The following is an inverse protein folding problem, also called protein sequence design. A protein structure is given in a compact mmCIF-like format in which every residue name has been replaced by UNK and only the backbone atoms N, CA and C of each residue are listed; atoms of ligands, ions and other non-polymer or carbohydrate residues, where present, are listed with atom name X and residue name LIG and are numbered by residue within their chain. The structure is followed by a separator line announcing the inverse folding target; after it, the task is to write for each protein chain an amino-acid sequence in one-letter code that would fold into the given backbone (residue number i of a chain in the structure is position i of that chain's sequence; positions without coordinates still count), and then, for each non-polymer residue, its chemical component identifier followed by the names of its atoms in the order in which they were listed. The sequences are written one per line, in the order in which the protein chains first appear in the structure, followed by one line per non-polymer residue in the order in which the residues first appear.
data_IF_924527999727
#
_entry.id   IF_924527999727
#
_cell.length_a   1.000
_cell.length_b   1.000
_cell.length_c   1.000
_cell.angle_alpha   90.00
_cell.angle_beta   90.00
_cell.angle_gamma   90.00
#
_symmetry.space_group_name_H-M   'P 1'
#
loop_
_entity.id
_entity.type
_entity.pdbx_description
1 polymer ?
#
# COMPACT_ATOMS: atom_id res chain seq x y z
N UNK A 1 -11.35 23.28 -21.75
CA UNK A 1 -11.16 22.35 -21.21
C UNK A 1 -9.76 21.95 -20.99
N UNK A 2 -9.46 21.12 -19.74
CA UNK A 2 -8.32 20.63 -19.02
C UNK A 2 -8.19 19.52 -19.80
N UNK A 3 -6.86 19.51 -20.61
CA UNK A 3 -6.56 18.16 -21.05
C UNK A 3 -5.57 17.83 -20.53
N UNK A 4 -5.50 17.37 -18.95
CA UNK A 4 -4.26 16.88 -18.39
C UNK A 4 -4.83 17.06 -16.77
N UNK A 5 -4.47 15.57 -16.18
CA UNK A 5 -4.37 15.32 -15.32
C UNK A 5 -3.58 13.84 -15.11
N UNK A 6 -2.37 14.31 -15.01
CA UNK A 6 -1.74 12.68 -14.84
C UNK A 6 -0.21 13.13 -13.97
N UNK A 7 -0.35 11.72 -12.77
CA UNK A 7 1.17 11.69 -12.50
C UNK A 7 1.24 10.28 -12.66
N UNK A 8 1.43 10.16 -14.14
CA UNK A 8 2.28 8.75 -14.36
C UNK A 8 3.87 8.94 -14.46
N UNK A 9 4.75 8.19 -13.97
CA UNK A 9 6.08 8.56 -13.97
C UNK A 9 6.86 7.30 -14.82
N UNK A 10 7.33 7.25 -16.02
CA UNK A 10 7.85 5.76 -16.58
C UNK A 10 9.25 6.42 -15.65
N UNK A 11 10.08 4.99 -15.69
CA UNK A 11 11.21 5.25 -14.60
C UNK A 11 11.72 4.01 -15.71
N UNK A 12 13.18 4.69 -16.59
CA UNK A 12 14.28 3.13 -16.72
C UNK A 12 15.70 3.59 -15.55
N UNK A 13 15.47 3.11 -14.59
CA UNK A 13 16.58 2.49 -13.72
C UNK A 13 17.34 3.32 -13.81
N UNK A 14 17.89 3.94 -12.27
CA UNK A 14 18.59 3.59 -11.17
C UNK A 14 19.00 4.96 -10.54
N UNK A 15 18.27 4.86 -9.54
CA UNK A 15 18.29 5.87 -7.64
C UNK A 15 17.05 6.14 -6.99
N UNK A 16 16.64 5.76 -6.58
CA UNK A 16 15.87 6.07 -5.82
C UNK A 16 15.31 7.98 -5.53
N UNK A 17 14.22 8.25 -6.37
CA UNK A 17 13.70 9.32 -6.00
C UNK A 17 12.20 8.93 -6.25
N UNK A 18 11.41 9.00 -4.70
CA UNK A 18 9.85 9.21 -4.98
C UNK A 18 9.15 10.30 -4.92
N UNK A 19 8.05 10.85 -5.44
CA UNK A 19 7.13 11.46 -5.85
C UNK A 19 6.38 11.44 -4.92
N UNK A 20 5.80 12.66 -4.30
CA UNK A 20 5.06 13.11 -3.25
C UNK A 20 3.88 13.91 -4.04
N UNK A 21 1.97 13.51 -3.61
CA UNK A 21 0.94 13.59 -4.17
C UNK A 21 0.75 14.23 -2.96
N UNK A 22 0.25 15.82 -2.54
CA UNK A 22 -0.62 16.46 -1.66
C UNK A 22 -1.52 16.22 -2.20
N UNK A 23 -2.33 15.38 -0.85
CA UNK A 23 -4.14 15.91 -1.36
C UNK A 23 -4.37 16.69 0.06
N UNK A 24 -4.32 17.97 0.26
CA UNK A 24 -5.01 18.64 1.27
C UNK A 24 -6.97 18.02 1.68
N UNK A 25 -7.17 16.97 2.50
CA UNK A 25 -8.03 17.40 3.43
C UNK A 25 -7.90 17.52 4.96
N UNK A 26 -8.32 18.65 5.51
CA UNK A 26 -8.02 18.56 6.97
C UNK A 26 -9.26 18.52 7.39
N UNK A 27 -9.51 17.00 7.77
CA UNK A 27 -10.44 16.03 8.70
C UNK A 27 -9.93 16.18 9.96
N UNK A 28 -10.44 16.94 10.93
CA UNK A 28 -9.79 16.53 12.34
C UNK A 28 -11.43 15.04 12.33
N UNK A 29 -10.10 14.58 12.75
CA UNK A 29 -10.43 13.33 13.20
C UNK A 29 -10.44 13.02 15.20
N UNK A 30 -11.45 13.42 15.53
CA UNK A 30 -11.92 12.79 16.91
C UNK A 30 -11.53 11.67 16.87
N UNK A 31 -10.82 11.33 17.72
CA UNK A 31 -10.29 9.86 17.32
C UNK A 31 -11.42 9.65 19.15
N UNK A 32 -12.76 9.11 18.73
CA UNK A 32 -13.54 8.07 19.29
C UNK A 32 -13.03 6.39 18.74
N UNK A 33 -12.90 5.39 19.95
CA UNK A 33 -12.49 4.13 19.62
C UNK A 33 -14.20 3.40 19.06
N UNK A 34 -13.10 3.18 17.74
CA UNK A 34 -14.73 2.75 16.94
C UNK A 34 -14.23 0.94 17.22
N UNK A 35 -15.55 0.04 17.47
CA UNK A 35 -15.27 -0.79 17.58
C UNK A 35 -14.85 -1.58 16.66
N UNK A 36 -14.18 -2.84 16.81
CA UNK A 36 -12.62 -3.68 16.46
C UNK A 36 -14.19 -4.35 15.07
N UNK A 37 -14.19 -4.13 13.79
CA UNK A 37 -14.74 -4.76 12.57
C UNK A 37 -13.98 -5.60 11.96
N UNK A 38 -14.46 -6.92 11.11
CA UNK A 38 -13.84 -8.21 11.31
C UNK A 38 -12.81 -8.18 11.58
N UNK A 39 -13.11 -9.22 12.38
CA UNK A 39 -12.01 -10.75 12.87
C UNK A 39 -10.69 -10.91 12.11
N UNK A 40 -10.09 -10.34 11.67
CA UNK A 40 -8.87 -11.21 11.13
C UNK A 40 -7.78 -11.71 12.06
N UNK A 41 -7.54 -13.19 12.08
CA UNK A 41 -6.79 -13.55 13.20
C UNK A 41 -5.24 -13.01 13.10
N UNK A 42 -4.91 -12.62 14.22
CA UNK A 42 -3.22 -12.26 13.91
C UNK A 42 -2.13 -13.24 14.17
N UNK A 43 -1.05 -13.18 13.70
CA UNK A 43 -0.42 -13.71 14.30
C UNK A 43 0.47 -13.50 15.25
N UNK A 44 1.10 -14.26 15.93
CA UNK A 44 1.63 -14.25 17.41
C UNK A 44 3.45 -13.87 16.38
N UNK A 45 3.86 -12.65 17.41
CA UNK A 45 5.08 -12.09 16.65
C UNK A 45 6.29 -12.68 17.82
N UNK A 46 7.20 -13.27 17.36
CA UNK A 46 7.81 -13.05 15.88
C UNK A 46 7.05 -14.32 14.73
N UNK A 47 6.72 -13.72 13.92
CA UNK A 47 6.00 -15.04 12.52
C UNK A 47 7.46 -15.83 12.10
N UNK A 48 7.08 -17.09 12.58
CA UNK A 48 7.94 -18.36 11.97
C UNK A 48 7.69 -18.45 10.68
N UNK A 49 8.42 -18.71 9.89
CA UNK A 49 8.46 -18.97 8.56
C UNK A 49 9.39 -20.46 7.85
N UNK A 50 9.80 -20.69 7.41
CA UNK A 50 10.72 -22.06 6.36
C UNK A 50 10.10 -21.55 4.85
N UNK A 51 11.21 -21.86 4.06
CA UNK A 51 11.21 -21.99 2.59
C UNK A 51 11.33 -23.04 2.28
N UNK A 52 11.13 -23.38 1.27
CA UNK A 52 11.08 -24.56 0.20
C UNK A 52 12.74 -24.54 -0.59
N UNK A 53 13.12 -25.49 -0.58
CA UNK A 53 14.83 -25.66 -1.15
C UNK A 53 14.80 -25.10 -2.31
N UNK A 54 13.50 -25.94 -3.21
CA UNK A 54 13.33 -25.48 -4.49
C UNK A 54 13.66 -23.70 -4.86
N UNK A 55 13.42 -22.85 -3.47
CA UNK A 55 13.44 -21.53 -3.76
C UNK A 55 14.69 -21.23 -3.13
N UNK A 56 15.94 -21.69 -3.23
CA UNK A 56 17.32 -21.42 -2.71
C UNK A 56 17.93 -20.37 -3.65
N UNK A 57 17.66 -20.15 -5.13
CA UNK A 57 18.01 -19.61 -5.94
C UNK A 57 17.55 -17.91 -5.92
N UNK A 58 16.20 -17.76 -5.36
CA UNK A 58 15.10 -16.82 -5.58
C UNK A 58 14.75 -16.46 -3.34
N UNK A 59 16.10 -16.78 -2.77
CA UNK A 59 15.62 -17.02 -0.77
C UNK A 59 15.65 -15.49 -0.78
N UNK A 60 16.72 -14.72 -1.44
CA UNK A 60 16.93 -13.41 -1.17
C UNK A 60 15.33 -12.34 -1.16
N UNK A 61 15.25 -12.47 -2.02
CA UNK A 61 13.56 -11.82 -2.77
C UNK A 61 12.73 -11.89 -1.66
N UNK A 62 12.82 -13.22 -1.19
CA UNK A 62 11.78 -13.74 0.13
C UNK A 62 12.51 -13.05 1.57
N UNK A 63 13.77 -12.49 1.30
CA UNK A 63 14.57 -12.30 2.98
C UNK A 63 14.19 -10.94 2.58
N UNK A 64 14.40 -10.44 1.66
CA UNK A 64 14.29 -8.60 1.30
C UNK A 64 12.52 -8.21 1.50
N UNK A 65 11.79 -9.03 1.20
CA UNK A 65 10.21 -8.93 1.31
C UNK A 65 10.36 -8.75 2.98
N UNK A 66 10.52 -9.97 3.68
CA UNK A 66 10.53 -10.08 5.08
C UNK A 66 11.23 -8.94 5.48
N UNK A 67 12.47 -8.32 5.28
CA UNK A 67 12.99 -7.31 5.53
C UNK A 67 12.55 -5.97 5.52
N UNK A 68 12.04 -5.81 4.41
CA UNK A 68 10.71 -4.38 4.14
C UNK A 68 9.56 -4.63 5.34
N UNK A 69 9.28 -5.57 5.49
CA UNK A 69 7.56 -5.69 6.49
C UNK A 69 8.97 -5.16 7.78
N UNK A 70 9.73 -6.05 8.22
CA UNK A 70 10.64 -6.12 9.73
C UNK A 70 10.79 -4.59 9.47
N UNK A 71 11.43 -4.23 8.75
CA UNK A 71 12.37 -1.92 8.94
C UNK A 71 11.31 -1.10 8.90
N UNK A 72 9.79 -1.48 8.81
CA UNK A 72 8.95 -0.53 8.49
C UNK A 72 7.72 -0.25 9.62
N UNK A 73 7.49 -1.80 10.42
CA UNK A 73 6.45 -1.89 11.05
C UNK A 73 7.00 -2.51 12.78
N UNK A 74 6.63 -3.12 13.57
CA UNK A 74 6.92 -3.81 14.96
C UNK A 74 6.66 -5.01 14.57
N UNK A 75 6.19 -5.86 13.44
CA UNK A 75 6.63 -7.08 12.61
C UNK A 75 7.92 -8.03 12.40
N UNK A 76 7.71 -8.83 13.52
CA UNK A 76 8.91 -9.79 13.28
C UNK A 76 9.31 -10.81 12.91
N UNK A 77 9.92 -11.77 12.07
CA UNK A 77 10.45 -12.64 11.59
C UNK A 77 11.30 -13.57 12.00
N UNK A 78 11.17 -15.02 11.98
CA UNK A 78 12.27 -16.46 12.67
C UNK A 78 12.23 -16.89 11.72
N UNK A 79 13.04 -17.56 11.13
CA UNK A 79 13.62 -18.90 10.13
C UNK A 79 13.63 -20.09 10.98
N UNK A 80 12.90 -20.94 10.74
CA UNK A 80 12.59 -22.35 11.50
C UNK A 80 14.07 -22.86 11.30
N UNK A 81 14.71 -23.00 12.46
CA UNK A 81 15.54 -24.37 12.42
C UNK A 81 15.35 -25.71 12.05
N UNK A 82 14.55 -26.25 12.73
CA UNK A 82 13.83 -27.27 12.91
C UNK A 82 12.66 -27.54 12.27
N UNK A 83 11.97 -28.69 11.52
CA UNK A 83 10.67 -28.80 11.38
C UNK A 83 9.35 -29.18 12.22
N UNK A 84 10.32 -30.05 13.33
CA UNK A 84 9.50 -30.05 14.51
C UNK A 84 8.49 -29.38 15.67
N UNK A 85 7.86 -28.28 15.04
CA UNK A 85 7.22 -27.46 16.00
C UNK A 85 5.96 -27.22 15.69
N UNK A 86 4.94 -27.63 16.71
CA UNK A 86 3.80 -27.46 16.82
C UNK A 86 3.00 -26.33 16.43
N UNK A 87 4.22 -24.82 16.50
CA UNK A 87 3.57 -23.96 16.33
C UNK A 87 3.02 -23.06 15.09
N UNK A 88 2.31 -22.05 15.08
CA UNK A 88 1.52 -21.72 13.70
C UNK A 88 2.63 -21.37 12.49
N UNK A 89 3.37 -21.27 11.20
CA UNK A 89 4.40 -20.96 10.84
C UNK A 89 3.96 -20.75 9.04
N UNK A 90 4.64 -19.70 8.62
CA UNK A 90 4.41 -19.20 7.27
C UNK A 90 5.31 -20.49 5.81
N UNK A 91 4.97 -21.45 5.16
CA UNK A 91 5.69 -21.99 4.36
C UNK A 91 5.96 -21.36 3.14
N UNK A 92 6.90 -21.30 2.72
CA UNK A 92 7.06 -20.39 1.25
C UNK A 92 7.42 -21.69 0.36
N UNK A 93 6.38 -21.93 -0.45
CA UNK A 93 6.26 -23.08 -1.34
C UNK A 93 6.37 -22.97 -2.72
N UNK A 94 7.17 -23.11 -3.39
CA UNK A 94 7.69 -23.17 -5.07
C UNK A 94 6.85 -23.94 -5.67
N UNK A 95 5.78 -23.17 -6.84
CA UNK A 95 5.42 -23.76 -7.89
C UNK A 95 5.56 -23.90 -9.16
N UNK A 96 5.72 -25.26 -9.89
CA UNK A 96 6.08 -24.62 -11.55
C UNK A 96 4.92 -23.67 -12.02
N UNK A 97 3.85 -22.87 -11.64
CA UNK A 97 2.80 -22.51 -12.48
C UNK A 97 3.54 -21.20 -12.15
N UNK A 98 3.02 -20.26 -12.92
CA UNK A 98 3.22 -18.39 -13.66
C UNK A 98 2.84 -18.27 -12.17
N UNK A 99 1.17 -18.33 -11.73
CA UNK A 99 0.61 -17.70 -10.98
C UNK A 99 0.94 -17.82 -8.88
N UNK A 100 0.87 -16.65 -8.12
CA UNK A 100 1.49 -17.13 -7.40
C UNK A 100 0.22 -16.08 -5.97
N UNK A 101 -0.17 -16.66 -5.12
CA UNK A 101 -0.86 -16.59 -4.26
C UNK A 101 -0.86 -17.37 -2.63
N UNK A 102 -1.40 -16.54 -1.70
CA UNK A 102 -1.53 -16.38 -0.08
C UNK A 102 -2.84 -17.71 0.05
N UNK A 103 -2.86 -18.56 0.70
CA UNK A 103 -3.77 -19.48 0.97
C UNK A 103 -4.97 -18.70 1.95
N UNK A 104 -4.49 -17.70 2.52
CA UNK A 104 -5.60 -17.10 3.51
C UNK A 104 -4.87 -15.72 3.87
N UNK A 105 -5.86 -14.90 4.11
CA UNK A 105 -5.76 -13.46 4.55
C UNK A 105 -5.85 -14.21 6.17
N UNK A 106 -4.67 -13.24 7.08
CA UNK A 106 -4.42 -13.80 7.97
C UNK A 106 -3.96 -15.10 8.59
N UNK A 107 -3.79 -15.32 9.81
CA UNK A 107 -4.17 -16.48 10.23
C UNK A 107 -4.71 -17.23 10.49
N UNK A 108 -5.09 -18.69 9.82
CA UNK A 108 -5.81 -19.93 9.92
C UNK A 108 -5.97 -20.14 11.50
N UNK A 109 -7.20 -20.57 11.49
CA UNK A 109 -6.95 -21.90 13.14
C UNK A 109 -7.34 -23.22 12.85
N UNK A 110 -7.38 -23.18 11.34
CA UNK A 110 -7.04 -24.96 11.02
C UNK A 110 -5.91 -25.38 10.27
N UNK A 111 -4.81 -24.57 9.87
CA UNK A 111 -3.41 -24.99 9.34
C UNK A 111 -2.69 -24.11 10.62
N UNK A 112 -1.83 -25.34 10.92
CA UNK A 112 -0.77 -24.82 11.52
C UNK A 112 0.56 -24.16 10.89
N UNK A 113 0.77 -24.79 9.43
CA UNK A 113 1.52 -24.17 8.15
C UNK A 113 0.44 -23.65 7.60
N UNK A 114 0.60 -22.52 7.22
CA UNK A 114 0.05 -21.40 5.98
C UNK A 114 0.94 -21.71 4.74
N UNK A 115 0.39 -21.66 3.93
CA UNK A 115 1.08 -21.62 2.57
C UNK A 115 1.54 -20.14 1.67
N UNK A 116 2.54 -19.92 1.56
CA UNK A 116 2.32 -18.67 0.50
C UNK A 116 3.37 -19.05 -0.94
N UNK A 117 2.14 -19.34 -2.03
CA UNK A 117 2.35 -20.33 -3.09
C UNK A 117 3.84 -19.14 -3.47
N UNK A 118 4.60 -19.88 -4.41
CA UNK A 118 5.63 -18.66 -5.10
C UNK A 118 5.88 -19.69 -6.55
N UNK A 119 4.78 -18.68 -7.76
CA UNK A 119 5.59 -19.16 -8.81
C UNK A 119 6.62 -18.18 -9.61
N UNK A 120 6.43 -18.47 -10.95
CA UNK A 120 7.55 -17.69 -11.81
C UNK A 120 7.04 -16.43 -12.17
N UNK A 121 5.82 -15.88 -11.35
CA UNK A 121 5.75 -14.41 -11.54
C UNK A 121 6.11 -13.39 -10.45
N UNK A 122 6.44 -13.91 -9.27
CA UNK A 122 6.88 -13.40 -7.93
C UNK A 122 7.76 -13.86 -8.04
N UNK A 123 9.00 -15.02 -7.81
CA UNK A 123 9.91 -15.24 -7.36
C UNK A 123 11.19 -14.47 -7.30
N UNK A 124 11.54 -14.13 -8.51
CA UNK A 124 12.45 -13.30 -9.07
C UNK A 124 11.71 -11.98 -8.65
N UNK A 125 10.54 -11.64 -7.77
CA UNK A 125 9.87 -10.06 -7.61
C UNK A 125 9.81 -10.05 -6.33
N UNK A 126 10.78 -9.72 -5.47
CA UNK A 126 10.36 -9.25 -3.91
C UNK A 126 9.24 -8.68 -3.74
N UNK A 127 8.43 -7.34 -4.09
CA UNK A 127 7.34 -6.75 -3.81
C UNK A 127 5.96 -7.68 -4.16
N UNK A 128 5.89 -8.38 -5.00
CA UNK A 128 4.95 -9.37 -5.37
C UNK A 128 4.70 -10.48 -4.36
N UNK A 129 6.31 -10.84 -3.89
CA UNK A 129 6.09 -11.93 -2.62
C UNK A 129 5.52 -10.65 -1.39
N UNK A 130 5.96 -10.10 -0.99
CA UNK A 130 5.88 -8.77 0.09
C UNK A 130 4.44 -8.53 -0.07
N UNK A 131 3.60 -8.29 -1.01
CA UNK A 131 2.05 -8.47 -1.15
C UNK A 131 1.40 -9.37 -0.72
N UNK A 132 1.84 -10.61 -0.84
CA UNK A 132 1.41 -11.90 -0.44
C UNK A 132 1.61 -12.22 1.13
N UNK A 133 2.62 -11.60 1.74
CA UNK A 133 3.09 -11.49 2.56
C UNK A 133 2.10 -10.81 3.84
N UNK A 134 1.63 -9.57 3.11
CA UNK A 134 1.01 -8.46 3.50
C UNK A 134 -0.54 -9.40 4.05
N UNK A 135 -1.04 -9.93 2.71
CA UNK A 135 -2.30 -10.87 2.87
C UNK A 135 -2.55 -11.15 4.20
N UNK A 136 -1.26 -12.59 4.11
CA UNK A 136 -0.78 -13.57 4.71
C UNK A 136 -0.86 -13.13 6.72
N UNK A 137 -0.68 -11.86 6.38
CA UNK A 137 -0.44 -10.80 8.31
C UNK A 137 -1.79 -10.49 8.39
N UNK A 138 -2.88 -10.18 7.16
CA UNK A 138 -4.29 -9.85 7.55
C UNK A 138 -4.43 -8.42 6.60
N UNK A 139 -3.58 -7.93 6.04
CA UNK A 139 -3.77 -6.55 5.30
C UNK A 139 -4.66 -7.26 3.74
N UNK A 140 -5.87 -6.42 4.16
CA UNK A 140 -7.07 -6.79 2.89
C UNK A 140 -6.27 -6.36 1.62
N UNK A 141 -7.15 -6.96 0.46
CA UNK A 141 -6.82 -5.78 -0.53
C UNK A 141 -7.64 -5.11 -0.78
N UNK A 142 -7.01 -3.82 -0.98
CA UNK A 142 -8.14 -2.21 -1.69
C UNK A 142 -9.22 -2.57 -2.01
N UNK A 143 -9.17 -3.21 -3.43
CA UNK A 143 -10.33 -3.58 -3.85
C UNK A 143 -11.53 -4.39 -3.16
N UNK A 144 -11.06 -4.96 -2.08
CA UNK A 144 -12.18 -5.96 -1.00
C UNK A 144 -12.70 -5.18 -0.34
N UNK A 145 -12.63 -4.22 0.31
CA UNK A 145 -12.76 -2.97 1.06
C UNK A 145 -14.20 -3.06 1.11
N UNK A 146 -14.77 -2.12 2.01
CA UNK A 146 -16.44 -2.24 2.30
C UNK A 146 -16.72 -1.25 1.29
N UNK A 147 -15.85 0.28 1.69
CA UNK A 147 -15.91 1.58 0.95
C UNK A 147 -15.57 1.36 -0.69
N UNK A 148 -15.02 -0.09 -1.00
CA UNK A 148 -14.76 0.42 -2.47
C UNK A 148 -15.62 1.04 -3.45
N UNK A 149 -16.68 0.31 -3.37
CA UNK A 149 -17.80 0.83 -4.56
C UNK A 149 -17.84 2.53 -4.69
N UNK A 150 -17.03 3.19 -3.46
CA UNK A 150 -17.22 4.71 -3.79
C UNK A 150 -16.41 4.93 -5.07
N UNK A 151 -15.42 4.21 -5.21
CA UNK A 151 -13.88 4.67 -5.69
C UNK A 151 -13.81 3.66 -7.17
N UNK A 152 -14.40 2.52 -7.19
CA UNK A 152 -14.44 1.79 -8.10
C UNK A 152 -15.62 0.92 -8.36
N UNK A 153 -15.68 0.84 -9.45
CA UNK A 153 -16.80 0.10 -9.99
C UNK A 153 -16.15 -1.94 -10.99
N UNK A 154 -17.18 -2.46 -10.39
CA UNK A 154 -16.79 -4.09 -10.79
C UNK A 154 -17.73 -4.64 -11.94
N UNK A 155 -16.67 -4.63 -13.04
CA UNK A 155 -17.57 -5.37 -14.29
C UNK A 155 -17.67 -6.92 -14.26
N UNK A 156 -18.47 -7.25 -13.57
CA UNK A 156 -18.61 -8.61 -13.67
C UNK A 156 -18.73 -9.82 -14.91
N UNK A 157 -19.66 -8.77 -15.71
CA UNK A 157 -19.68 -9.30 -17.08
C UNK A 157 -18.64 -9.56 -17.84
N UNK A 158 -17.20 -8.64 -17.70
CA UNK A 158 -16.23 -8.57 -18.07
C UNK A 158 -15.76 -9.78 -17.75
N UNK A 159 -15.57 -10.79 -16.57
CA UNK A 159 -14.76 -11.51 -15.74
C UNK A 159 -15.23 -12.94 -16.49
N UNK A 160 -13.89 -13.68 -15.91
CA UNK A 160 -14.43 -15.29 -16.30
C UNK A 160 -15.28 -15.91 -15.15
N UNK A 161 -15.68 -16.93 -15.02
CA UNK A 161 -16.36 -17.91 -14.07
C UNK A 161 -15.95 -17.89 -12.91
N UNK A 162 -14.33 -17.75 -12.59
CA UNK A 162 -14.14 -17.79 -11.08
C UNK A 162 -13.71 -16.27 -10.69
N UNK A 163 -13.56 -15.08 -11.71
CA UNK A 163 -13.80 -13.60 -10.92
C UNK A 163 -14.64 -13.29 -9.79
N UNK A 164 -15.87 -13.26 -9.89
CA UNK A 164 -16.91 -13.43 -9.42
C UNK A 164 -16.84 -13.64 -7.61
N UNK A 165 -16.45 -14.72 -6.87
CA UNK A 165 -15.79 -15.68 -6.16
C UNK A 165 -14.46 -14.71 -5.46
N UNK A 166 -13.75 -13.76 -6.14
CA UNK A 166 -12.36 -13.25 -5.42
C UNK A 166 -12.63 -11.85 -5.33
N UNK A 167 -13.91 -11.28 -6.06
CA UNK A 167 -14.45 -10.24 -5.33
C UNK A 167 -15.66 -10.01 -4.59
N UNK A 168 -16.14 -11.18 -4.02
CA UNK A 168 -16.98 -11.16 -3.24
C UNK A 168 -16.95 -10.73 -1.66
N UNK A 169 -17.02 -9.43 -1.57
CA UNK A 169 -17.12 -8.99 -0.22
C UNK A 169 -18.03 -9.53 1.47
N UNK A 170 -18.85 -10.61 1.09
CA UNK A 170 -19.61 -11.26 1.79
C UNK A 170 -18.20 -11.90 2.86
N UNK A 171 -17.09 -12.36 2.30
CA UNK A 171 -16.47 -13.05 2.93
C UNK A 171 -15.57 -11.72 4.09
N UNK A 172 -15.73 -10.51 4.01
CA UNK A 172 -15.42 -9.31 4.47
C UNK A 172 -16.27 -8.77 5.21
N UNK A 173 -17.05 -9.10 5.60
CA UNK A 173 -17.75 -7.92 6.31
C UNK A 173 -17.58 -6.96 7.37
N UNK A 174 -17.46 -5.59 7.10
CA UNK A 174 -17.25 -4.54 8.10
C UNK A 174 -15.71 -4.53 8.57
N UNK A 175 -15.27 -4.10 6.92
CA UNK A 175 -13.73 -4.04 7.45
C UNK A 175 -13.28 -2.67 8.09
N UNK A 176 -12.69 -2.99 9.02
CA UNK A 176 -11.80 -1.83 9.54
C UNK A 176 -11.07 -1.19 8.59
N UNK A 177 -11.01 0.02 8.15
CA UNK A 177 -9.94 0.35 6.90
C UNK A 177 -8.52 1.06 7.65
N UNK A 178 -8.99 0.91 8.75
CA UNK A 178 -7.44 1.15 9.56
C UNK A 178 -6.93 2.72 9.28
N UNK A 179 -7.81 3.28 9.22
CA UNK A 179 -7.48 4.97 8.85
C UNK A 179 -6.75 5.52 7.40
N UNK A 180 -6.96 4.46 7.32
CA UNK A 180 -6.33 4.34 5.45
C UNK A 180 -7.61 4.81 4.60
N UNK A 181 -6.48 6.00 3.57
CA UNK A 181 -7.54 6.68 2.35
C UNK A 181 -7.84 5.00 1.53
N UNK A 182 -8.54 5.39 0.31
CA UNK A 182 -9.06 4.41 -0.45
C UNK A 182 -7.47 4.58 -1.58
N UNK A 183 -6.61 3.97 -0.92
CA UNK A 183 -5.37 4.16 -2.34
C UNK A 183 -5.20 3.20 -3.64
N UNK A 184 -5.57 3.86 -4.79
CA UNK A 184 -5.29 3.51 -6.03
C UNK A 184 -4.05 2.57 -6.41
N UNK A 185 -2.96 3.23 -5.83
CA UNK A 185 -1.37 2.53 -5.71
C UNK A 185 -0.69 2.02 -4.46
N UNK A 186 -1.39 1.46 -3.58
CA UNK A 186 -1.17 0.45 -2.55
C UNK A 186 -0.71 -0.82 -3.10
N UNK A 187 0.33 -1.80 -3.25
CA UNK A 187 0.77 -2.26 -3.67
C UNK A 187 -0.46 -3.66 -2.85
N UNK A 188 -1.61 -4.07 -2.31
CA UNK A 188 -2.71 -4.49 -2.54
C UNK A 188 -3.78 -4.09 -3.14
N UNK A 189 -3.73 -3.04 -4.40
CA UNK A 189 -4.89 -3.56 -5.16
C UNK A 189 -4.46 -4.21 -6.47
N UNK A 190 -5.61 -4.62 -7.06
CA UNK A 190 -5.14 -4.96 -8.69
C UNK A 190 -5.16 -4.09 -9.64
N UNK A 191 -5.07 -4.79 -10.57
CA UNK A 191 -4.62 -3.82 -11.86
C UNK A 191 -6.11 -4.03 -12.42
N UNK A 192 -6.42 -3.03 -13.65
CA UNK A 192 -7.86 -3.08 -14.20
C UNK A 192 -8.44 -4.48 -15.11
N UNK A 193 -7.61 -5.56 -14.64
CA UNK A 193 -7.90 -6.95 -15.77
C UNK A 193 -8.07 -7.93 -14.76
N UNK A 194 -8.36 -7.90 -13.81
CA UNK A 194 -8.34 -9.40 -12.68
C UNK A 194 -9.39 -10.43 -13.16
N UNK A 195 -9.13 -11.25 -13.61
CA UNK A 195 -10.27 -12.24 -14.40
C UNK A 195 -10.90 -12.15 -15.60
N UNK A 196 -9.97 -10.79 -16.04
CA UNK A 196 -10.70 -10.67 -17.51
C UNK A 196 -10.89 -12.02 -18.41
N UNK A 197 -12.01 -12.30 -19.35
CA UNK A 197 -12.09 -12.48 -20.51
C UNK A 197 -11.79 -12.71 -21.36
N UNK A 198 -11.00 -10.94 -21.58
CA UNK A 198 -9.87 -11.06 -22.44
C UNK A 198 -9.38 -9.54 -21.90
N UNK A 199 -8.02 -9.59 -21.45
CA UNK A 199 -7.29 -9.03 -21.31
C UNK A 199 -7.07 -7.47 -21.73
N UNK A 200 -7.19 -7.94 -22.90
CA UNK A 200 -6.65 -6.44 -23.92
C UNK A 200 -7.80 -5.83 -24.72
N UNK A 201 -9.27 -5.66 -23.65
CA UNK A 201 -10.49 -4.97 -24.15
C UNK A 201 -11.39 -4.80 -23.26
N UNK A 202 -11.57 -5.98 -22.04
CA UNK A 202 -12.50 -5.92 -21.20
C UNK A 202 -11.76 -6.11 -19.65
N UNK A 203 -11.77 -4.33 -19.24
CA UNK A 203 -11.46 -4.19 -18.06
C UNK A 203 -12.64 -4.52 -16.90
N UNK A 204 -12.66 -5.40 -16.13
CA UNK A 204 -12.79 -5.99 -14.79
C UNK A 204 -13.09 -4.88 -13.25
N UNK A 205 -11.92 -3.89 -13.22
CA UNK A 205 -12.22 -3.01 -12.32
C UNK A 205 -11.70 -1.40 -13.16
N UNK A 206 -12.28 -0.58 -13.13
CA UNK A 206 -12.42 0.54 -13.64
C UNK A 206 -12.77 1.77 -12.38
N UNK A 207 -12.23 2.90 -11.67
CA UNK A 207 -12.17 3.85 -10.89
C UNK A 207 -13.32 4.81 -11.40
N UNK A 208 -14.26 5.03 -10.50
CA UNK A 208 -15.72 5.88 -11.10
C UNK A 208 -15.21 7.34 -11.38
N UNK A 209 -14.57 8.37 -10.82
CA UNK A 209 -14.09 9.28 -11.56
C UNK A 209 -13.77 9.63 -12.87
N UNK A 210 -14.98 9.94 -13.72
CA UNK A 210 -14.43 10.32 -14.90
C UNK A 210 -13.63 11.08 -15.14
N UNK A 211 -13.25 12.23 -14.72
CA UNK A 211 -12.53 12.95 -15.49
C UNK A 211 -10.79 12.47 -14.74
N UNK A 212 -10.75 11.48 -14.19
CA UNK A 212 -9.24 11.17 -13.67
C UNK A 212 -9.06 9.67 -13.50
N UNK A 213 -9.63 9.00 -14.40
CA UNK A 213 -10.03 7.41 -14.73
C UNK A 213 -9.03 6.90 -14.94
N UNK A 214 -8.23 7.19 -16.14
CA UNK A 214 -6.93 7.00 -17.00
C UNK A 214 -5.86 7.15 -15.58
N UNK A 215 -5.80 7.20 -14.97
CA UNK A 215 -4.29 8.27 -13.74
C UNK A 215 -4.52 6.95 -12.72
N UNK A 216 -5.57 6.81 -12.07
CA UNK A 216 -5.89 5.74 -11.32
C UNK A 216 -5.79 4.61 -11.57
N UNK A 217 -6.28 4.47 -13.17
CA UNK A 217 -6.29 3.08 -13.64
C UNK A 217 -4.24 2.90 -13.74
N UNK A 218 -3.62 3.68 -13.98
CA UNK A 218 -1.86 3.58 -14.12
C UNK A 218 -1.74 3.64 -12.99
N UNK A 219 -2.08 3.98 -11.61
CA UNK A 219 -1.83 3.89 -10.47
C UNK A 219 -2.26 2.22 -9.99
N UNK A 220 -3.33 1.38 -10.55
CA UNK A 220 -3.74 0.05 -9.81
C UNK A 220 -3.13 -0.96 -10.47
N UNK A 221 -2.67 -1.61 -9.58
CA UNK A 221 -1.67 -2.87 -9.64
C UNK A 221 -0.30 -2.53 -10.11
N UNK A 222 0.64 -1.76 -9.38
CA UNK A 222 1.74 -1.69 -9.26
C UNK A 222 2.65 -2.31 -8.51
N UNK A 223 3.58 -2.83 -8.76
CA UNK A 223 4.59 -3.64 -8.22
C UNK A 223 5.80 -2.92 -7.80
N UNK A 224 6.10 -1.75 -8.41
CA UNK A 224 7.68 -1.11 -7.99
C UNK A 224 7.80 -0.42 -6.19
N UNK A 225 6.90 -0.34 -5.71
CA UNK A 225 7.35 0.31 -4.37
C UNK A 225 5.61 0.16 -3.04
N UNK A 226 6.09 0.13 -1.91
CA UNK A 226 5.08 0.05 -0.91
C UNK A 226 4.61 1.19 -0.17
N UNK A 227 3.68 1.19 -0.45
CA UNK A 227 2.74 2.53 -0.04
C UNK A 227 3.11 3.19 1.21
N UNK A 228 2.92 4.05 1.96
CA UNK A 228 2.78 4.85 3.30
C UNK A 228 1.42 4.13 4.04
N UNK A 229 0.45 3.85 3.05
CA UNK A 229 -0.84 3.10 3.50
C UNK A 229 -1.01 1.41 4.03
N UNK A 230 -0.64 1.11 3.02
CA UNK A 230 0.23 -0.53 2.91
C UNK A 230 0.91 -0.49 4.40
N UNK A 231 1.68 0.00 5.21
CA UNK A 231 2.64 -0.09 6.20
C UNK A 231 2.02 0.50 7.33
N UNK A 232 0.53 1.53 7.09
CA UNK A 232 -0.16 1.91 8.26
C UNK A 232 -0.96 1.00 8.46
N UNK A 233 -1.53 0.09 7.41
CA UNK A 233 -1.94 -0.70 7.78
C UNK A 233 -1.90 -1.95 8.65
N UNK A 234 -0.68 -2.51 8.65
CA UNK A 234 0.04 -3.77 9.32
C UNK A 234 0.33 -3.35 10.55
N UNK A 235 0.77 -1.92 10.65
CA UNK A 235 1.03 -0.80 11.83
C UNK A 235 0.02 -0.95 12.46
N UNK A 236 -1.16 -0.53 12.38
CA UNK A 236 -2.36 -0.25 13.47
C UNK A 236 -2.76 -1.71 13.52
N UNK A 237 -3.08 -2.55 12.88
CA UNK A 237 -3.33 -3.97 12.70
C UNK A 237 -2.12 -4.77 13.80
N UNK A 238 -1.14 -4.49 14.60
CA UNK A 238 -0.26 -5.40 14.87
C UNK A 238 0.09 -4.28 16.14
N UNK A 239 0.78 -3.47 15.82
CA UNK A 239 1.86 -2.21 16.92
C UNK A 239 1.27 -1.43 17.64
N UNK A 240 0.17 -1.28 17.53
CA UNK A 240 -0.86 -0.11 18.40
C UNK A 240 0.02 -0.23 20.32
N UNK A 241 0.21 -1.46 20.58
CA UNK A 241 0.93 -1.46 21.66
C UNK A 241 2.15 -1.09 22.16
N UNK A 242 2.91 -1.10 21.32
CA UNK A 242 4.76 -0.48 20.81
C UNK A 242 4.56 0.26 22.09
N UNK A 243 4.05 1.66 21.95
CA UNK A 243 4.02 2.71 22.37
C UNK A 243 3.15 2.66 23.79
N UNK A 244 2.62 1.78 24.36
CA UNK A 244 1.77 1.93 25.65
C UNK A 244 2.01 2.56 26.60
N UNK A 245 3.88 2.76 27.25
CA UNK A 245 4.56 3.01 28.05
C UNK A 245 5.35 4.23 27.32
N UNK A 246 5.16 5.18 26.51
CA UNK A 246 5.38 5.97 25.73
C UNK A 246 4.59 7.00 25.68
N UNK A 247 4.66 8.72 26.02
CA UNK A 247 3.64 9.33 25.89
C UNK A 247 3.54 9.64 24.15
N UNK A 248 1.91 9.67 24.17
CA UNK A 248 1.10 9.84 23.05
C UNK A 248 1.30 11.05 22.47
N UNK A 249 1.78 11.29 20.95
CA UNK A 249 2.25 12.39 20.23
C UNK A 249 0.94 12.60 18.99
N UNK A 250 0.89 13.48 18.96
CA UNK A 250 0.22 14.33 17.95
C UNK A 250 0.93 13.98 16.44
N UNK A 251 -0.02 12.75 15.92
CA UNK A 251 0.61 13.53 14.45
C UNK A 251 0.02 13.72 13.24
N UNK A 252 0.29 14.49 12.40
CA UNK A 252 -0.44 15.42 11.53
C UNK A 252 -0.35 14.88 9.86
N UNK A 253 -1.12 15.16 9.10
CA UNK A 253 -1.44 15.23 8.07
C UNK A 253 -1.74 13.54 7.89
N UNK A 254 -2.28 12.66 8.53
CA UNK A 254 -2.34 11.10 8.75
C UNK A 254 -1.13 10.12 8.90
N UNK A 255 -0.18 10.78 9.73
CA UNK A 255 0.87 10.47 10.36
C UNK A 255 0.15 9.48 11.62
N UNK A 256 1.63 8.93 11.75
CA UNK A 256 0.96 7.79 13.31
C UNK A 256 2.36 7.39 13.79
N UNK A 257 1.62 7.48 15.03
CA UNK A 257 3.28 7.62 16.14
C UNK A 257 4.39 6.08 15.58
N UNK A 258 5.52 6.43 15.21
CA UNK A 258 6.02 5.67 15.01
C UNK A 258 6.50 4.48 15.97
N UNK A 259 6.04 3.21 15.82
CA UNK A 259 6.25 1.78 16.80
C UNK A 259 7.42 1.57 17.40
N UNK A 260 8.63 1.82 16.44
CA UNK A 260 10.03 1.37 16.92
C UNK A 260 10.83 2.94 17.21
N UNK A 261 9.76 3.90 17.06
CA UNK A 261 10.69 4.99 17.77
C UNK A 261 9.53 5.95 17.89
N UNK A 262 8.93 5.57 19.30
CA UNK A 262 7.53 6.34 19.80
C UNK A 262 7.72 7.65 20.44
N UNK A 263 9.36 8.70 19.49
CA UNK A 263 9.31 9.44 20.15
C UNK A 263 8.78 10.36 18.91
N UNK A 264 8.76 9.82 17.71
CA UNK A 264 8.48 10.45 16.23
C UNK A 264 7.08 10.19 15.85
N UNK A 265 6.50 10.91 14.82
CA UNK A 265 5.93 10.13 13.73
C UNK A 265 6.03 9.14 12.31
N UNK A 266 5.88 8.35 11.47
CA UNK A 266 6.14 7.78 10.33
C UNK A 266 4.76 8.85 9.88
N UNK A 267 5.42 9.89 8.74
CA UNK A 267 5.27 10.67 7.62
C UNK A 267 4.63 9.96 6.41
N UNK A 268 2.96 10.30 6.14
CA UNK A 268 2.80 10.15 4.99
C UNK A 268 3.48 10.89 3.44
N UNK A 269 4.27 10.50 2.26
CA UNK A 269 4.45 11.15 1.17
C UNK A 269 4.26 12.29 1.20
N UNK A 270 5.62 13.34 1.13
CA UNK A 270 5.06 14.51 1.22
C UNK A 270 5.10 15.98 2.80
N UNK A 271 5.34 14.67 3.46
CA UNK A 271 5.69 15.62 4.81
C UNK A 271 6.18 14.82 5.56
N UNK A 272 7.34 15.64 6.73
CA UNK A 272 8.42 15.61 6.95
C UNK A 272 8.42 16.16 8.80
N UNK A 273 9.24 15.86 9.58
CA UNK A 273 9.16 16.28 11.02
C UNK A 273 9.01 15.57 12.30
N UNK A 274 9.26 15.59 13.36
CA UNK A 274 8.79 14.70 14.08
C UNK A 274 7.29 14.25 14.63
N UNK A 275 6.72 15.15 14.19
CA UNK A 275 5.17 15.29 13.71
C UNK A 275 4.61 15.09 12.26
N UNK A 276 5.09 14.88 11.82
CA UNK A 276 4.68 15.17 10.12
C UNK A 276 3.54 16.22 9.95
N UNK A 277 3.71 17.15 10.26
CA UNK A 277 3.33 19.05 10.12
C UNK A 277 4.40 19.60 9.43
N UNK A 278 5.82 19.41 9.10
CA UNK A 278 6.33 19.96 8.23
C UNK A 278 6.00 19.57 6.67
N UNK A 279 6.88 20.57 5.81
CA UNK A 279 6.86 20.03 4.35
C UNK A 279 7.92 19.88 3.96
N UNK A 280 8.34 19.21 3.15
CA UNK A 280 9.39 18.18 2.10
C UNK A 280 10.52 19.21 2.63
N UNK A 281 12.02 19.40 2.75
CA UNK A 281 13.27 20.32 2.34
C UNK A 281 13.06 20.28 0.63
N UNK A 282 13.49 21.21 0.19
CA UNK A 282 13.72 21.30 -1.44
C UNK A 282 14.90 21.78 -1.54
N UNK A 283 15.99 21.47 -2.44
CA UNK A 283 17.85 22.19 -2.45
C UNK A 283 16.76 24.00 -3.15
N UNK A 284 17.96 24.50 -2.58
CA UNK A 284 17.56 25.47 -2.85
C UNK A 284 17.57 26.47 -4.49
N UNK A 285 17.83 25.26 -5.26
CA UNK A 285 18.00 25.80 -6.75
C UNK A 285 16.57 25.37 -7.77
N UNK A 286 15.35 24.81 -6.76
CA UNK A 286 14.37 24.40 -6.88
C UNK A 286 13.23 25.64 -6.85
N UNK A 287 13.74 26.60 -6.50
CA UNK A 287 13.00 27.83 -6.61
C UNK A 287 12.40 27.82 -5.46
N UNK A 288 10.96 28.99 -5.63
CA UNK A 288 10.13 29.01 -4.17
C UNK A 288 9.31 27.56 -4.39
N UNK A 289 9.39 26.85 -3.34
CA UNK A 289 8.67 24.91 -2.94
C UNK A 289 7.03 25.44 -2.30
N UNK A 290 6.89 26.81 -2.14
CA UNK A 290 5.34 26.95 -1.93
C UNK A 290 4.45 27.59 -2.86
N UNK A 291 3.51 27.55 -2.91
CA UNK A 291 2.52 28.12 -4.06
C UNK A 291 1.81 28.14 -3.46
N UNK A 292 0.75 29.27 -3.54
CA UNK A 292 -1.05 29.39 -3.30
C UNK A 292 -1.36 29.55 -4.81
N UNK A 293 -2.51 28.75 -5.44
CA UNK A 293 -2.39 28.16 -6.58
C UNK A 293 -4.13 29.10 -6.07
N UNK A 294 -4.26 29.97 -7.76
CA UNK A 294 -5.19 30.95 -7.85
C UNK A 294 -5.97 30.06 -9.25
N UNK A 295 -6.87 31.21 -9.27
CA UNK A 295 -8.01 31.00 -11.08
C UNK A 295 -6.51 31.15 -12.10
N UNK A 296 -5.72 31.73 -12.07
CA UNK A 296 -4.60 32.39 -13.12
C UNK A 296 -4.04 30.90 -12.86
N UNK A 297 -3.76 30.82 -14.33
CA UNK A 297 -2.35 29.67 -14.83
C UNK A 297 -0.94 30.25 -14.11
N UNK A 298 -0.40 29.43 -13.29
CA UNK A 298 1.24 29.65 -12.90
C UNK A 298 1.55 28.59 -13.24
N UNK A 299 2.77 28.83 -13.67
CA UNK A 299 3.68 28.25 -14.18
C UNK A 299 5.24 28.02 -13.06
N UNK A 300 5.34 26.29 -13.01
CA UNK A 300 6.60 25.98 -12.28
C UNK A 300 7.44 25.31 -13.11
N UNK A 301 8.53 25.93 -13.12
CA UNK A 301 10.30 25.28 -13.67
C UNK A 301 10.71 24.08 -12.59
N UNK A 302 10.88 23.01 -12.87
CA UNK A 302 11.25 21.94 -12.27
C UNK A 302 12.62 20.96 -12.56
N UNK A 303 13.59 20.88 -12.02
CA UNK A 303 14.67 20.38 -12.87
C UNK A 303 14.58 18.91 -12.20
N UNK A 304 14.50 18.06 -13.59
CA UNK A 304 14.00 16.57 -12.93
C UNK A 304 15.76 15.90 -13.04
N UNK A 305 16.44 16.81 -12.69
CA UNK A 305 17.62 15.37 -13.02
C UNK A 305 18.48 15.98 -12.36
N UNK A 306 19.00 16.55 -11.19
CA UNK A 306 19.74 17.25 -10.11
C UNK A 306 19.67 17.51 -8.87
N UNK A 307 18.48 17.82 -8.60
CA UNK A 307 18.02 18.26 -7.42
C UNK A 307 16.76 17.71 -6.80
N UNK A 308 16.69 17.18 -5.65
CA UNK A 308 15.64 17.06 -4.92
C UNK A 308 14.26 17.93 -5.11
N UNK A 309 13.26 18.68 -5.59
CA UNK A 309 12.47 19.45 -5.61
C UNK A 309 10.81 19.07 -5.48
N UNK A 310 10.64 19.75 -3.93
CA UNK A 310 9.07 19.42 -3.24
C UNK A 310 8.66 20.40 -3.70
N UNK A 311 7.42 20.28 -3.88
CA UNK A 311 6.50 21.67 -4.29
C UNK A 311 5.11 21.50 -3.40
N UNK A 312 4.94 22.35 -2.59
CA UNK A 312 3.66 22.62 -1.63
C UNK A 312 2.52 23.25 -2.30
N UNK A 313 1.93 22.96 -3.27
CA UNK A 313 0.07 23.52 -3.87
C UNK A 313 -0.85 23.90 -2.89
N UNK A 314 -1.23 24.84 -2.34
CA UNK A 314 -2.40 25.08 -1.42
C UNK A 314 -3.55 26.10 -2.42
N UNK A 315 -4.43 25.48 -2.28
CA UNK A 315 -5.79 26.39 -3.13
C UNK A 315 -6.39 26.60 -1.58
N UNK A 316 -7.51 27.71 -2.16
CA UNK A 316 -8.42 28.29 -1.39
C UNK A 316 -9.31 26.65 -0.31
N UNK A 317 -9.75 26.44 0.35
CA UNK A 317 -10.67 25.73 0.85
C UNK A 317 -11.92 25.22 0.11
N UNK A 318 -12.18 23.83 -0.33
CA UNK A 318 -12.95 23.10 -1.29
C UNK A 318 -12.80 23.72 -2.74
N UNK A 319 -11.65 24.23 -2.99
CA UNK A 319 -11.13 24.06 -4.07
C UNK A 319 -10.17 22.93 -4.85
N UNK A 320 -10.31 22.55 -6.03
CA UNK A 320 -8.79 21.61 -6.43
C UNK A 320 -8.30 22.33 -7.23
N UNK A 321 -7.18 21.91 -7.34
CA UNK A 321 -5.92 22.13 -7.59
C UNK A 321 -5.80 21.40 -9.74
N UNK A 322 -5.67 22.35 -11.10
CA UNK A 322 -5.24 22.06 -12.23
C UNK A 322 -4.19 21.71 -11.92
N UNK A 323 -2.61 20.70 -12.75
CA UNK A 323 -1.85 20.74 -13.03
C UNK A 323 -1.77 20.25 -14.41
N UNK A 324 -1.01 21.22 -14.98
CA UNK A 324 -0.66 20.68 -16.49
C UNK A 324 0.92 20.87 -16.17
N UNK A 325 1.20 19.35 -16.99
CA UNK A 325 2.32 19.52 -17.88
C UNK A 325 2.58 19.26 -18.49
N UNK A 326 3.30 20.42 -19.45
CA UNK A 326 4.13 20.36 -20.78
C UNK A 326 5.29 19.91 -20.65
#
# INVERSE_FOLDING_TARGET
MCKFVANIFLFLTLLNASIIILINGSSYIRISEKPVRNKVIKWNLPVQYDIDPNLNLYEWNIMLAIGNIQSHTCITFFQKQNKDNETNSIYFKHQESDYCSAETLGLSHKNKTQIIFIGKDCRSKPLRIQRLIHNTLGALNVQLRDDRDKYIKINETNMNNLGPKYFNRSCYPETDTYETIYDYGSLLHCNAYPFSKDINKLKTVEPIESEYKSLYENMMGQTEYVTFYDYKYLNLLYCNDSCKHRPKIQCFNSGYQDPKDCTKCVCPSGFIGWNCSENPISFDKCGKSYHYVTKQEQKIEYFLLVYYCAYKLKASNNKRICIKTS
#
